data_IF_658321401757
#
_entry.id   IF_658321401757
#
_cell.length_a   1.000
_cell.length_b   1.000
_cell.length_c   1.000
_cell.angle_alpha   90.00
_cell.angle_beta   90.00
_cell.angle_gamma   90.00
#
_symmetry.space_group_name_H-M   'P 1'
#
loop_
_entity.id
_entity.type
_entity.pdbx_description
1 polymer ?
#
# COMPACT_ATOMS: atom_id res chain seq x y z
N UNK A 1 -10.20 3.69 7.43
CA UNK A 1 -8.40 3.77 7.14
C UNK A 1 -8.72 2.75 5.63
N UNK A 2 -7.84 1.40 6.21
CA UNK A 2 -7.92 0.31 4.36
C UNK A 2 -9.00 1.14 3.56
N UNK A 3 -10.35 0.83 3.85
CA UNK A 3 -10.90 1.14 2.35
C UNK A 3 -11.13 2.55 2.09
N UNK A 4 -10.16 3.50 2.53
CA UNK A 4 -9.58 5.00 2.13
C UNK A 4 -8.36 5.45 1.85
N UNK A 5 -7.45 4.84 2.25
CA UNK A 5 -6.30 4.88 2.32
C UNK A 5 -6.00 5.36 0.65
N UNK A 6 -6.31 4.38 -0.18
CA UNK A 6 -6.09 4.68 -1.84
C UNK A 6 -7.44 5.20 -2.18
N UNK A 7 -8.16 6.03 -1.99
CA UNK A 7 -9.38 6.08 -1.72
C UNK A 7 -9.11 7.65 -3.15
N UNK A 8 -7.85 8.40 -3.25
CA UNK A 8 -6.92 9.65 -3.87
C UNK A 8 -6.74 9.62 -5.15
N UNK A 9 -7.07 7.97 -5.48
CA UNK A 9 -5.69 7.65 -6.96
C UNK A 9 -7.54 7.69 -7.59
N UNK A 10 -8.28 7.81 -7.23
CA UNK A 10 -9.60 7.59 -8.06
C UNK A 10 -9.50 9.13 -9.07
N UNK A 11 -9.19 9.87 -8.69
CA UNK A 11 -8.86 11.30 -8.79
C UNK A 11 -6.86 11.72 -9.24
N UNK A 12 -5.81 11.20 -8.60
CA UNK A 12 -4.64 11.13 -8.83
C UNK A 12 -3.88 10.03 -9.86
N UNK A 13 -4.84 9.32 -9.93
CA UNK A 13 -4.01 7.53 -10.68
C UNK A 13 -2.88 7.32 -9.75
N UNK A 14 -2.98 5.68 -9.92
CA UNK A 14 -2.02 5.42 -8.74
C UNK A 14 -0.50 5.58 -9.33
N UNK A 15 -0.03 6.28 -8.77
CA UNK A 15 1.72 6.69 -8.78
C UNK A 15 2.39 6.02 -8.10
N UNK A 16 3.46 5.00 -9.30
CA UNK A 16 3.95 4.28 -9.11
C UNK A 16 5.74 5.07 -8.50
N UNK A 17 6.65 4.17 -8.20
CA UNK A 17 7.78 4.82 -8.09
C UNK A 17 8.64 5.18 -9.41
N UNK A 18 8.04 4.51 -10.34
CA UNK A 18 8.24 4.44 -12.03
C UNK A 18 7.86 5.84 -12.63
N UNK A 19 7.25 6.87 -12.23
CA UNK A 19 6.23 8.05 -12.33
C UNK A 19 7.24 8.35 -12.58
N UNK A 20 8.37 8.73 -12.23
CA UNK A 20 9.47 9.79 -12.00
C UNK A 20 8.59 11.18 -10.58
N UNK A 21 7.99 10.69 -10.11
CA UNK A 21 7.04 11.78 -9.08
C UNK A 21 7.56 11.64 -8.06
N UNK A 22 7.82 12.96 -7.24
CA UNK A 22 8.45 13.15 -5.69
C UNK A 22 7.68 12.51 -4.73
N UNK A 23 7.92 12.13 -3.84
CA UNK A 23 7.17 11.64 -2.84
C UNK A 23 6.10 12.81 -1.88
N UNK A 24 6.73 14.30 -1.85
CA UNK A 24 5.84 15.75 -1.83
C UNK A 24 5.21 15.85 -2.73
N UNK A 25 5.09 16.14 -4.10
CA UNK A 25 4.23 15.69 -4.98
C UNK A 25 3.17 14.68 -5.05
N UNK A 26 3.02 13.86 -5.07
CA UNK A 26 2.59 12.55 -4.87
C UNK A 26 1.81 13.10 -3.39
N UNK A 27 1.93 13.27 -2.86
CA UNK A 27 1.37 14.11 -1.52
C UNK A 27 0.24 14.89 -1.72
N UNK A 28 0.89 16.07 -2.21
CA UNK A 28 0.11 17.09 -2.54
C UNK A 28 -0.91 17.01 -3.70
N UNK A 29 -0.80 16.40 -4.71
CA UNK A 29 -1.79 15.66 -5.29
C UNK A 29 -2.87 14.57 -4.96
N UNK A 30 -2.59 13.75 -4.40
CA UNK A 30 -3.36 12.76 -3.28
C UNK A 30 -4.32 13.70 -2.45
N UNK A 31 -3.93 14.65 -1.88
CA UNK A 31 -4.18 15.77 -0.60
C UNK A 31 -5.73 16.32 -1.41
N UNK A 32 -4.98 16.97 -2.54
CA UNK A 32 -6.28 17.67 -3.71
C UNK A 32 -7.21 16.74 -3.90
N UNK A 33 -7.16 15.32 -4.04
CA UNK A 33 -7.82 14.32 -4.48
C UNK A 33 -8.64 13.97 -2.98
N UNK A 34 -8.35 13.82 -1.92
CA UNK A 34 -9.09 13.73 -0.95
C UNK A 34 -10.13 14.46 -0.60
N UNK A 35 -9.25 15.79 -0.70
CA UNK A 35 -10.32 17.12 -0.48
C UNK A 35 -11.68 17.57 -1.48
N UNK A 36 -11.44 16.81 -2.84
CA UNK A 36 -12.23 16.74 -3.86
C UNK A 36 -13.42 15.92 -3.69
N UNK A 37 -12.77 14.56 -3.54
CA UNK A 37 -13.96 13.67 -3.02
C UNK A 37 -14.44 13.76 -1.60
N UNK A 38 -13.84 14.08 -0.37
CA UNK A 38 -14.72 14.68 0.71
C UNK A 38 -16.25 15.56 0.16
N UNK A 39 -15.74 16.35 -0.66
CA UNK A 39 -16.92 17.42 -1.18
C UNK A 39 -18.28 16.56 -2.13
N UNK A 40 -18.17 15.20 -2.45
CA UNK A 40 -19.11 14.18 -2.96
C UNK A 40 -19.87 13.60 -1.90
N UNK A 41 -19.78 13.81 -0.50
CA UNK A 41 -20.15 12.68 0.10
C UNK A 41 -20.73 14.22 1.53
N UNK A 42 -21.59 13.66 2.74
CA UNK A 42 -22.10 14.64 2.89
C UNK A 42 -20.71 14.95 4.33
N UNK A 43 -20.53 16.16 4.69
CA UNK A 43 -19.71 17.16 5.36
C UNK A 43 -18.98 16.33 6.55
N UNK A 44 -19.71 15.80 7.33
CA UNK A 44 -18.92 14.81 8.40
C UNK A 44 -18.18 13.52 7.97
N UNK A 45 -18.98 12.43 6.77
CA UNK A 45 -18.46 11.43 6.54
C UNK A 45 -17.12 12.03 5.57
N UNK A 46 -17.06 13.25 4.63
CA UNK A 46 -15.72 14.17 3.93
C UNK A 46 -14.54 14.13 4.84
N UNK A 47 -15.22 15.06 5.86
CA UNK A 47 -13.97 15.36 7.43
C UNK A 47 -13.56 13.91 7.90
N UNK A 48 -14.29 12.52 8.46
CA UNK A 48 -13.84 11.92 8.68
C UNK A 48 -12.74 10.51 7.35
N UNK A 49 -13.29 10.97 6.24
CA UNK A 49 -12.31 10.22 5.45
C UNK A 49 -10.84 11.10 5.20
N UNK A 50 -11.34 12.54 5.61
CA UNK A 50 -9.86 13.38 4.95
C UNK A 50 -9.05 13.21 6.30
N UNK A 51 -9.67 13.12 7.90
CA UNK A 51 -8.63 12.50 8.72
C UNK A 51 -8.24 11.15 8.82
N UNK A 52 -8.60 10.04 8.09
CA UNK A 52 -8.27 8.65 8.02
C UNK A 52 -6.97 8.36 7.24
N UNK A 53 -7.41 9.43 6.12
CA UNK A 53 -6.29 9.70 5.39
C UNK A 53 -4.81 9.94 5.70
N UNK A 54 -5.36 11.32 6.34
CA UNK A 54 -4.40 11.81 6.93
C UNK A 54 -3.70 11.14 7.71
N UNK A 55 -3.85 10.47 8.55
CA UNK A 55 -3.91 9.83 9.91
C UNK A 55 -3.21 8.20 9.26
N UNK A 56 -3.17 8.01 7.90
CA UNK A 56 -3.14 6.38 7.39
C UNK A 56 -1.43 7.14 7.02
N UNK A 57 -1.19 8.52 6.45
CA UNK A 57 -0.53 9.20 5.62
C UNK A 57 1.10 9.49 6.77
N UNK A 58 0.59 10.14 7.70
CA UNK A 58 1.44 10.02 8.83
C UNK A 58 1.54 9.03 9.24
N UNK A 59 1.07 7.51 9.76
CA UNK A 59 1.53 6.21 10.09
C UNK A 59 2.10 6.62 11.44
N UNK A 60 1.60 7.35 12.33
CA UNK A 60 1.94 7.36 13.83
C UNK A 60 1.00 6.54 14.48
N UNK A 61 0.09 6.19 14.06
CA UNK A 61 -1.11 5.07 14.86
C UNK A 61 -0.97 3.73 14.48
N UNK A 62 -1.42 3.12 15.63
CA UNK A 62 -1.08 1.47 15.57
C UNK A 62 -2.01 1.05 14.47
N UNK A 63 -3.15 1.00 14.31
CA UNK A 63 -3.74 1.37 12.97
C UNK A 63 -3.29 1.64 11.93
N UNK A 64 -2.15 2.99 11.63
CA UNK A 64 -2.06 3.05 10.68
C UNK A 64 -0.87 2.39 10.35
N UNK A 65 0.04 2.18 10.78
CA UNK A 65 0.70 1.26 10.91
C UNK A 65 0.70 -0.16 10.47
N UNK A 66 -0.41 -0.88 11.10
CA UNK A 66 -1.07 -2.22 10.58
C UNK A 66 -1.55 -2.10 9.00
N UNK A 67 -2.24 -1.29 8.86
CA UNK A 67 -3.17 -0.77 7.64
C UNK A 67 -1.43 -0.75 6.48
N UNK A 68 -0.46 -0.29 6.45
CA UNK A 68 0.63 0.16 6.03
C UNK A 68 1.57 -1.19 5.69
N UNK A 69 1.27 -2.29 7.16
CA UNK A 69 2.27 -3.51 7.07
C UNK A 69 1.23 -4.07 5.64
N UNK A 70 -0.23 -4.07 5.88
CA UNK A 70 -1.08 -5.09 5.09
C UNK A 70 -1.14 -4.57 3.98
N UNK A 71 -1.39 -3.46 3.47
CA UNK A 71 -0.72 -2.52 2.01
C UNK A 71 0.38 -3.40 1.43
N UNK A 72 1.25 -3.60 1.89
CA UNK A 72 2.55 -4.31 1.50
C UNK A 72 3.00 -5.94 1.16
N UNK A 73 2.13 -6.41 2.29
CA UNK A 73 1.94 -7.54 2.42
C UNK A 73 1.09 -8.45 1.29
N UNK A 74 0.00 -7.65 1.06
CA UNK A 74 -1.06 -7.46 0.22
C UNK A 74 -0.49 -7.82 -1.07
N UNK A 75 0.28 -6.54 -1.55
CA UNK A 75 1.56 -6.70 -2.63
C UNK A 75 2.56 -7.30 -2.90
N UNK A 76 2.96 -8.13 -2.17
CA UNK A 76 3.53 -9.21 -2.86
C UNK A 76 2.99 -10.80 -2.64
N UNK A 77 1.74 -10.67 -1.89
CA UNK A 77 1.50 -11.83 -2.10
C UNK A 77 0.69 -12.26 -3.41
N UNK A 78 0.03 -10.53 -4.22
CA UNK A 78 -0.18 -10.27 -5.22
C UNK A 78 0.68 -11.07 -6.31
N UNK A 79 2.21 -10.31 -6.17
CA UNK A 79 2.69 -10.88 -6.96
C UNK A 79 3.40 -12.11 -6.99
N UNK A 80 3.39 -12.88 -5.71
CA UNK A 80 3.37 -14.09 -5.85
C UNK A 80 2.96 -14.58 -6.65
N UNK A 81 0.99 -14.82 -6.29
CA UNK A 81 0.24 -14.96 -7.46
C UNK A 81 -0.11 -15.42 -8.76
N UNK A 82 0.74 -14.06 -9.12
CA UNK A 82 1.07 -13.38 -10.40
C UNK A 82 2.49 -14.10 -11.61
N UNK A 83 3.04 -14.75 -10.59
CA UNK A 83 4.58 -15.37 -11.12
C UNK A 83 4.03 -16.84 -11.57
N UNK A 84 3.38 -17.48 -10.08
CA UNK A 84 2.63 -18.71 -10.21
C UNK A 84 1.89 -18.80 -11.87
N UNK A 85 0.87 -17.67 -11.43
CA UNK A 85 0.07 -17.95 -12.79
C UNK A 85 0.86 -17.84 -14.16
N UNK A 86 1.65 -16.48 -14.53
CA UNK A 86 2.11 -15.90 -15.51
C UNK A 86 3.58 -16.19 -15.94
N UNK A 87 4.23 -16.85 -14.92
CA UNK A 87 5.40 -17.15 -15.09
C UNK A 87 6.72 -15.90 -15.41
N UNK A 88 5.95 -14.88 -14.93
CA UNK A 88 7.00 -13.43 -15.01
C UNK A 88 7.72 -13.11 -14.17
N UNK A 89 8.76 -12.92 -13.83
CA UNK A 89 9.53 -11.92 -13.15
C UNK A 89 8.84 -10.75 -12.28
N UNK A 90 8.80 -10.83 -10.85
CA UNK A 90 7.97 -9.76 -10.38
C UNK A 90 8.87 -9.57 -8.95
N UNK A 91 10.42 -10.21 -8.37
CA UNK A 91 11.16 -9.90 -8.01
C UNK A 91 11.69 -8.64 -7.14
N UNK A 92 11.37 -7.54 -8.09
CA UNK A 92 11.03 -6.20 -7.67
C UNK A 92 10.10 -5.85 -6.37
N UNK A 93 8.84 -6.26 -6.65
CA UNK A 93 8.54 -6.52 -5.50
C UNK A 93 8.55 -6.97 -4.39
N UNK A 94 9.13 -7.82 -3.93
CA UNK A 94 9.72 -8.61 -2.83
C UNK A 94 10.90 -8.29 -2.35
N UNK A 95 11.91 -7.25 -3.23
CA UNK A 95 13.11 -6.55 -3.23
C UNK A 95 12.51 -5.00 -2.56
N UNK A 96 11.83 -4.68 -2.96
CA UNK A 96 11.39 -3.03 -2.25
C UNK A 96 10.74 -3.19 -0.91
N UNK A 97 10.69 -4.66 -0.53
CA UNK A 97 9.69 -4.72 1.34
C UNK A 97 10.39 -5.08 1.77
N UNK A 98 11.76 -5.44 1.80
CA UNK A 98 12.36 -6.17 2.19
C UNK A 98 13.05 -5.44 3.96
N UNK A 99 12.91 -5.74 5.12
CA UNK A 99 12.55 -5.12 5.98
C UNK A 99 11.89 -3.81 6.90
N UNK A 100 10.86 -3.94 5.98
CA UNK A 100 9.54 -3.23 5.54
C UNK A 100 8.41 -3.65 6.81
N UNK A 101 8.44 -4.92 6.39
CA UNK A 101 7.15 -6.18 7.21
C UNK A 101 8.05 -6.06 8.83
N UNK A 102 7.32 -5.52 9.75
CA UNK A 102 7.84 -5.97 10.88
C UNK A 102 7.30 -6.14 12.21
N UNK A 103 6.35 -5.89 11.87
CA UNK A 103 5.14 -6.12 13.01
C UNK A 103 4.59 -7.46 12.80
N UNK A 104 4.72 -8.40 13.99
CA UNK A 104 3.86 -9.51 13.60
C UNK A 104 2.08 -9.01 13.61
N UNK A 105 1.21 -10.05 13.10
CA UNK A 105 2.09 -11.47 12.60
C UNK A 105 2.67 -11.12 11.12
N UNK A 106 2.32 -10.02 10.42
CA UNK A 106 2.91 -9.75 9.33
C UNK A 106 4.86 -9.82 9.08
N UNK A 107 5.19 -10.19 9.83
CA UNK A 107 6.74 -10.48 10.16
C UNK A 107 7.06 -11.90 9.73
N UNK A 108 6.14 -12.70 10.26
CA UNK A 108 5.49 -14.19 10.22
C UNK A 108 5.50 -15.03 9.03
N UNK A 109 4.42 -13.75 8.21
CA UNK A 109 3.86 -13.66 6.99
C UNK A 109 4.48 -13.61 6.04
N UNK A 110 5.47 -12.25 6.13
CA UNK A 110 6.58 -12.53 5.12
C UNK A 110 7.83 -13.67 4.66
N UNK A 111 8.33 -14.19 5.79
CA UNK A 111 8.93 -15.09 6.28
C UNK A 111 8.41 -16.45 5.46
N UNK A 112 7.43 -16.78 5.82
CA UNK A 112 6.90 -18.02 4.75
C UNK A 112 6.22 -17.67 3.70
N UNK A 113 6.21 -16.38 2.96
CA UNK A 113 5.86 -16.37 1.65
C UNK A 113 6.95 -15.81 0.54
N UNK A 114 8.25 -15.52 1.36
CA UNK A 114 9.39 -15.65 0.90
C UNK A 114 9.89 -17.09 0.74
N UNK A 115 9.94 -17.80 2.07
CA UNK A 115 10.28 -19.32 1.87
C UNK A 115 9.90 -19.77 0.66
N UNK A 116 8.36 -19.73 1.09
CA UNK A 116 7.42 -20.67 -0.13
C UNK A 116 7.94 -20.15 -1.59
N UNK A 117 7.95 -19.10 -1.79
CA UNK A 117 8.56 -18.61 -3.24
C UNK A 117 9.88 -19.05 -3.37
N UNK A 118 10.73 -18.72 -2.11
CA UNK A 118 12.66 -19.75 -2.92
C UNK A 118 12.28 -21.40 -3.15
N UNK A 119 11.39 -21.70 -2.58
CA UNK A 119 11.38 -22.98 -2.82
C UNK A 119 10.53 -23.53 -3.98
N UNK A 120 9.54 -22.70 -4.26
CA UNK A 120 9.16 -22.89 -5.95
C UNK A 120 9.85 -22.60 -7.07
N UNK A 121 10.94 -22.07 -6.94
CA UNK A 121 11.90 -20.72 -7.82
C UNK A 121 13.51 -21.58 -8.18
N UNK A 122 13.00 -23.10 -6.86
CA UNK A 122 14.70 -23.63 -6.49
C UNK A 122 15.81 -22.60 -6.24
N UNK A 123 15.74 -21.39 -5.80
CA UNK A 123 16.95 -20.58 -4.91
C UNK A 123 16.95 -20.84 -3.35
#
# INVERSE_FOLDING_TARGET
MSLVHDIGEAIAGDITPHCGVSDQTKFDLESAAIAQIATYVPDAVGQDWSELWREYEAAETQTAQIVKHLDKFDMIVQADKYEQKYGTDLTQFFTSTVGKLTMEPFATWDREIRRTREQRLNI
#
